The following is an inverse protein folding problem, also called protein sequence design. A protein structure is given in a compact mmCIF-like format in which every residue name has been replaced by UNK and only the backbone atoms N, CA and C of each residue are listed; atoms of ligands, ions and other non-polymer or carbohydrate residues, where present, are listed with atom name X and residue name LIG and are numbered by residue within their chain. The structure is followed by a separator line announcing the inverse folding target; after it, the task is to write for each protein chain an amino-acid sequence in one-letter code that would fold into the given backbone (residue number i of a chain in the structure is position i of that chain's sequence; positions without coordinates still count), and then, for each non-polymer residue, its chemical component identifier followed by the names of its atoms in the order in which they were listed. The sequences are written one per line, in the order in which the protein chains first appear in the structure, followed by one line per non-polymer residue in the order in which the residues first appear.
data_IF_391218470977
#
_entry.id   IF_391218470977
#
_cell.length_a   1.000
_cell.length_b   1.000
_cell.length_c   1.000
_cell.angle_alpha   90.00
_cell.angle_beta   90.00
_cell.angle_gamma   90.00
#
_symmetry.space_group_name_H-M   'P 1'
#
loop_
_entity.id
_entity.type
_entity.pdbx_description
1 polymer ?
#
# COMPACT_ATOMS: atom_id res chain seq x y z
N UNK A 1 -13.50 11.60 -31.61
CA UNK A 1 -12.22 11.93 -30.31
C UNK A 1 -11.02 11.39 -31.30
N UNK A 2 -9.58 11.80 -31.69
CA UNK A 2 -8.74 10.92 -32.09
C UNK A 2 -7.65 10.56 -31.27
N UNK A 3 -7.24 9.63 -31.05
CA UNK A 3 -6.42 8.81 -29.95
C UNK A 3 -5.22 9.14 -30.13
N UNK A 4 -4.30 9.59 -28.95
CA UNK A 4 -3.18 10.16 -29.19
C UNK A 4 -2.08 8.39 -28.60
N UNK A 5 -1.42 8.13 -29.94
CA UNK A 5 -0.55 7.07 -30.24
C UNK A 5 0.67 6.98 -29.52
N UNK A 6 1.32 8.07 -29.00
CA UNK A 6 2.16 8.67 -28.07
C UNK A 6 2.05 8.46 -26.76
N UNK A 7 0.98 8.85 -26.12
CA UNK A 7 1.10 8.93 -24.77
C UNK A 7 -0.07 7.31 -24.56
N UNK A 8 -0.37 6.94 -25.00
CA UNK A 8 -1.60 5.49 -25.07
C UNK A 8 -0.55 4.44 -25.01
N UNK A 9 -0.76 3.94 -24.01
CA UNK A 9 -0.05 2.74 -23.88
C UNK A 9 -1.46 1.62 -23.82
N UNK A 10 -0.70 -0.04 -23.91
CA UNK A 10 -1.70 -0.81 -23.93
C UNK A 10 -1.09 -1.83 -22.53
N UNK A 11 -2.11 -2.17 -21.81
CA UNK A 11 -1.96 -3.58 -21.08
C UNK A 11 -3.02 -5.27 -21.41
N UNK A 12 -2.09 -5.85 -20.84
CA UNK A 12 -2.72 -7.26 -21.03
C UNK A 12 -2.83 -7.64 -19.41
N UNK A 13 -4.04 -8.03 -19.27
CA UNK A 13 -4.15 -8.12 -17.92
C UNK A 13 -4.96 -9.99 -17.57
N UNK A 14 -4.03 -10.68 -17.90
CA UNK A 14 -4.39 -12.23 -17.24
C UNK A 14 -3.07 -12.98 -16.64
N UNK A 15 -3.64 -13.87 -15.85
CA UNK A 15 -2.89 -14.91 -15.34
C UNK A 15 -1.39 -15.18 -16.39
N UNK A 16 -1.38 -15.18 -17.76
CA UNK A 16 -0.43 -16.00 -18.63
C UNK A 16 -0.27 -14.30 -19.27
N UNK A 17 0.98 -13.97 -19.65
CA UNK A 17 1.24 -12.92 -20.65
C UNK A 17 1.15 -12.98 -21.84
N UNK A 18 0.60 -12.26 -22.65
CA UNK A 18 0.73 -12.64 -24.33
C UNK A 18 1.06 -11.24 -24.55
N UNK A 19 2.03 -11.03 -25.67
CA UNK A 19 1.79 -10.36 -26.69
C UNK A 19 1.14 -9.61 -27.58
N UNK A 20 0.30 -8.28 -27.03
CA UNK A 20 -0.26 -7.88 -27.46
C UNK A 20 -0.31 -6.53 -28.64
N UNK A 21 -0.66 -6.80 -30.05
CA UNK A 21 -0.22 -5.78 -30.77
C UNK A 21 -1.60 -5.05 -31.23
N UNK A 22 -1.49 -3.99 -30.47
CA UNK A 22 -2.90 -3.02 -31.02
C UNK A 22 -2.30 -2.09 -31.84
N UNK A 23 -2.95 -1.53 -32.54
CA UNK A 23 -2.67 -0.59 -33.90
C UNK A 23 -3.55 0.74 -33.64
N UNK A 24 -3.36 1.61 -33.60
CA UNK A 24 -4.11 3.12 -33.76
C UNK A 24 -3.58 3.45 -35.23
N UNK A 25 -4.12 3.91 -36.13
CA UNK A 25 -4.17 4.45 -37.24
C UNK A 25 -2.71 4.00 -37.84
N UNK A 26 -1.80 4.33 -37.85
CA UNK A 26 -0.13 3.59 -38.34
C UNK A 26 0.80 3.25 -37.62
N UNK A 27 0.00 3.14 -36.29
CA UNK A 27 0.88 3.59 -34.72
C UNK A 27 0.59 2.35 -33.87
N UNK A 28 1.99 0.96 -33.78
CA UNK A 28 1.56 0.13 -32.70
C UNK A 28 2.12 1.27 -31.63
N UNK A 29 0.96 0.25 -30.49
CA UNK A 29 1.10 1.09 -29.02
C UNK A 29 2.12 0.26 -28.33
N UNK A 30 2.90 0.93 -27.44
CA UNK A 30 3.63 0.24 -26.12
C UNK A 30 2.71 -0.60 -25.55
N UNK A 31 3.26 -1.67 -25.09
CA UNK A 31 2.77 -2.69 -24.05
C UNK A 31 3.22 -2.74 -22.61
N UNK A 32 2.84 -1.98 -21.72
CA UNK A 32 3.29 -2.34 -20.30
C UNK A 32 2.72 -3.09 -19.08
N UNK A 33 3.79 -4.08 -18.39
CA UNK A 33 3.51 -4.66 -17.54
C UNK A 33 3.24 -4.05 -16.43
N UNK A 34 3.57 -2.78 -16.03
CA UNK A 34 2.85 -2.12 -15.16
C UNK A 34 2.59 -0.40 -15.26
N UNK A 35 1.60 -0.46 -14.24
CA UNK A 35 0.83 1.00 -14.63
C UNK A 35 0.70 1.43 -13.74
N UNK A 36 0.87 3.00 -13.45
CA UNK A 36 0.37 3.61 -12.31
C UNK A 36 -1.09 4.59 -12.52
N UNK A 37 -1.89 3.99 -11.96
CA UNK A 37 -3.40 4.39 -12.38
C UNK A 37 -3.69 4.95 -10.72
N UNK A 38 -4.50 6.61 -10.78
CA UNK A 38 -5.25 7.36 -9.46
C UNK A 38 -3.90 6.57 -8.16
N UNK A 39 -2.97 6.28 -8.37
CA UNK A 39 -1.95 6.71 -7.14
C UNK A 39 -2.07 4.79 -6.97
N UNK A 40 -2.54 3.70 -7.45
CA UNK A 40 -2.44 2.49 -7.21
C UNK A 40 -1.56 1.98 -8.33
N UNK A 41 -0.71 0.77 -8.39
CA UNK A 41 0.14 0.37 -8.98
C UNK A 41 -0.63 -1.07 -9.43
N UNK A 42 -1.05 -1.14 -10.89
CA UNK A 42 -1.57 -2.18 -11.59
C UNK A 42 -0.69 -2.60 -12.60
N UNK A 43 -0.48 -4.19 -11.95
CA UNK A 43 0.44 -5.27 -12.89
C UNK A 43 -0.55 -6.12 -13.35
N UNK A 44 0.08 -7.15 -14.38
CA UNK A 44 -0.18 -8.14 -15.19
C UNK A 44 -0.76 -8.94 -14.82
N UNK A 45 -0.21 -9.64 -13.59
CA UNK A 45 -0.45 -10.79 -12.37
C UNK A 45 -1.55 -10.78 -12.30
N UNK A 46 -2.25 -8.97 -11.63
CA UNK A 46 -3.55 -8.68 -10.97
C UNK A 46 -2.80 -8.99 -9.39
N UNK A 47 -1.52 -9.01 -9.25
CA UNK A 47 -1.44 -9.22 -7.64
C UNK A 47 -1.38 -7.19 -6.94
N UNK A 48 -2.44 -7.57 -6.48
CA UNK A 48 -2.82 -6.87 -5.36
C UNK A 48 -1.51 -6.83 -4.19
N UNK A 49 -0.66 -7.80 -3.89
CA UNK A 49 0.29 -7.67 -2.71
C UNK A 49 1.30 -6.65 -3.30
N UNK A 50 2.23 -6.09 -4.37
CA UNK A 50 2.69 -5.20 -4.69
C UNK A 50 1.78 -3.61 -4.23
N UNK A 51 1.17 -3.58 -4.55
CA UNK A 51 0.25 -2.38 -4.35
C UNK A 51 -0.08 -2.20 -2.60
N UNK A 52 -0.04 -3.13 -2.10
CA UNK A 52 -0.03 -3.07 -0.76
C UNK A 52 1.09 -2.85 -0.33
N UNK A 53 2.18 -3.52 -0.43
CA UNK A 53 3.63 -3.18 -0.36
C UNK A 53 4.13 -1.77 -0.34
N UNK A 54 3.74 -1.24 -1.39
CA UNK A 54 4.00 -0.20 -2.12
C UNK A 54 3.15 1.23 -0.95
N UNK A 55 1.83 1.20 -1.04
CA UNK A 55 1.24 1.66 0.00
C UNK A 55 1.60 1.73 1.33
N UNK A 56 1.63 0.58 2.17
CA UNK A 56 2.30 0.27 3.33
C UNK A 56 3.50 1.40 3.59
N UNK A 57 4.60 1.05 2.49
CA UNK A 57 5.77 2.26 2.95
C UNK A 57 5.46 3.68 2.61
N UNK A 58 4.79 3.77 1.48
CA UNK A 58 4.11 5.42 1.25
C UNK A 58 3.36 5.86 2.48
N UNK A 59 2.68 5.10 3.26
CA UNK A 59 1.72 5.25 4.48
C UNK A 59 3.27 5.67 6.02
N UNK A 60 3.95 4.51 5.52
CA UNK A 60 4.89 4.74 6.99
C UNK A 60 5.60 6.06 6.68
N UNK A 61 6.18 6.14 5.43
CA UNK A 61 7.21 7.26 5.29
C UNK A 61 6.35 8.74 5.36
N UNK A 62 5.01 8.70 5.23
CA UNK A 62 4.44 9.95 5.62
C UNK A 62 3.97 10.38 6.19
N UNK A 63 3.56 9.19 7.11
CA UNK A 63 3.56 9.80 8.72
C UNK A 63 4.54 10.18 9.56
N UNK A 64 5.56 8.82 9.24
CA UNK A 64 6.75 9.53 10.16
C UNK A 64 7.54 11.01 9.28
N UNK A 65 7.45 10.98 8.70
CA UNK A 65 7.65 13.02 8.20
C UNK A 65 7.00 13.96 8.93
N UNK A 66 5.49 13.53 9.31
CA UNK A 66 4.87 14.46 9.72
C UNK A 66 4.84 13.85 11.55
N UNK A 67 6.37 13.35 12.05
CA UNK A 67 6.60 13.01 13.66
C UNK A 67 5.39 13.99 14.48
N UNK A 68 5.79 15.16 14.24
CA UNK A 68 5.28 16.61 14.76
C UNK A 68 3.80 15.71 15.44
N UNK A 69 2.75 15.31 14.83
CA UNK A 69 1.43 14.77 15.11
C UNK A 69 1.67 13.80 15.75
N UNK A 70 2.45 13.18 16.50
CA UNK A 70 2.80 12.13 17.51
C UNK A 70 3.67 12.46 18.70
N UNK A 71 3.29 13.98 19.53
CA UNK A 71 4.07 14.77 20.27
C UNK A 71 4.14 13.54 21.77
N UNK A 72 5.45 13.73 22.53
CA UNK A 72 5.73 12.88 23.53
C UNK A 72 4.67 13.35 24.77
N UNK A 73 4.06 14.15 24.85
CA UNK A 73 3.54 14.68 25.95
C UNK A 73 1.61 13.71 25.52
N UNK A 74 1.21 12.96 24.42
CA UNK A 74 -0.03 13.13 24.07
C UNK A 74 0.13 11.11 24.50
N UNK A 75 -1.59 11.11 25.50
CA UNK A 75 -1.14 9.80 25.65
C UNK A 75 -1.90 8.81 24.57
N UNK A 76 -1.50 7.57 24.88
CA UNK A 76 -1.49 6.52 24.17
C UNK A 76 -2.70 6.10 23.14
N UNK A 77 -3.96 6.44 23.66
CA UNK A 77 -5.36 6.20 23.64
C UNK A 77 -5.08 7.46 22.10
N UNK A 78 -4.88 8.74 22.19
CA UNK A 78 -4.98 9.76 21.23
C UNK A 78 -4.00 9.54 20.35
N UNK A 79 -2.94 9.46 20.50
CA UNK A 79 -2.19 8.50 20.14
C UNK A 79 -2.60 7.79 18.68
N UNK A 80 -3.11 6.58 19.08
CA UNK A 80 -3.76 5.78 18.25
C UNK A 80 -4.74 6.47 17.42
N UNK A 81 -5.75 6.80 18.05
CA UNK A 81 -6.94 7.47 17.23
C UNK A 81 -6.31 8.92 15.74
N UNK A 82 -4.95 9.13 16.48
CA UNK A 82 -4.25 10.05 15.36
C UNK A 82 -3.65 8.90 14.31
N UNK A 83 -2.94 7.74 14.55
CA UNK A 83 -2.50 6.82 13.52
C UNK A 83 -3.60 6.11 12.97
N UNK A 84 -5.00 6.04 13.59
CA UNK A 84 -5.82 5.77 12.82
C UNK A 84 -7.11 6.31 11.78
N UNK A 85 -6.72 7.68 12.49
CA UNK A 85 -7.54 8.87 11.44
C UNK A 85 -6.31 8.81 9.91
N UNK A 86 -4.88 8.97 10.03
CA UNK A 86 -4.19 9.84 8.99
C UNK A 86 -3.83 8.29 8.54
N UNK A 87 -2.90 7.69 9.11
CA UNK A 87 -2.55 6.56 8.41
C UNK A 87 -3.25 4.88 7.86
N UNK A 88 -4.03 4.64 8.43
CA UNK A 88 -5.16 3.72 8.37
C UNK A 88 -6.21 4.26 6.86
N UNK A 89 -6.72 5.73 7.18
CA UNK A 89 -7.24 6.25 5.97
C UNK A 89 -6.57 6.72 4.67
N UNK A 90 -5.15 6.63 4.80
CA UNK A 90 -4.69 6.63 3.27
C UNK A 90 -4.04 5.31 3.17
N UNK A 91 -3.69 4.96 3.77
CA UNK A 91 -3.26 3.06 3.65
C UNK A 91 -4.69 2.28 3.22
N UNK A 92 -5.93 2.55 3.37
CA UNK A 92 -7.06 2.08 3.25
C UNK A 92 -7.93 2.62 1.83
N UNK A 93 -7.28 4.11 1.31
CA UNK A 93 -7.53 4.18 0.10
C UNK A 93 -7.75 3.44 -1.21
N UNK A 94 -6.85 2.48 -1.08
CA UNK A 94 -6.78 1.57 -2.01
C UNK A 94 -7.67 -0.08 -1.73
N UNK A 95 -7.77 -0.43 -0.59
CA UNK A 95 -8.53 -1.58 -0.16
C UNK A 95 -9.29 -1.92 -0.83
N UNK A 96 -10.56 -1.27 -1.73
CA UNK A 96 -11.31 -1.58 -2.43
C UNK A 96 -11.08 -2.99 -3.87
N UNK A 97 -10.16 -2.36 -4.04
CA UNK A 97 -9.49 -2.35 -5.28
C UNK A 97 -8.50 -4.33 -5.23
N UNK A 98 -8.31 -4.39 -3.48
CA UNK A 98 -7.69 -5.64 -3.27
C UNK A 98 -8.53 -6.86 -3.01
N UNK A 99 -7.43 -8.06 -4.00
CA UNK A 99 -7.91 -9.25 -3.64
C UNK A 99 -7.87 -9.89 -2.15
N UNK A 100 -8.96 -10.00 -1.50
CA UNK A 100 -8.37 -10.71 -0.28
C UNK A 100 -7.89 -11.96 -0.29
N UNK A 101 -6.43 -12.13 0.23
CA UNK A 101 -6.11 -13.62 0.30
C UNK A 101 -5.13 -13.92 1.85
N UNK A 102 -4.82 -14.46 2.33
CA UNK A 102 -4.25 -14.70 3.57
C UNK A 102 -2.33 -13.98 3.72
N UNK A 103 -2.25 -14.03 2.35
CA UNK A 103 -0.87 -13.20 1.94
C UNK A 103 -0.85 -11.80 1.98
N UNK A 104 -2.15 -10.91 1.94
CA UNK A 104 -2.66 -10.02 1.65
C UNK A 104 -2.97 -9.41 3.27
N UNK A 105 -3.28 -10.34 3.70
CA UNK A 105 -4.02 -10.36 5.22
C UNK A 105 -2.59 -10.39 6.44
N UNK A 106 -1.43 -11.01 6.09
CA UNK A 106 -0.34 -10.78 6.79
C UNK A 106 0.34 -10.01 6.61
N UNK A 107 0.15 -8.65 5.47
CA UNK A 107 1.01 -7.89 5.02
C UNK A 107 0.33 -6.66 5.36
N UNK A 108 -1.19 -6.80 5.67
CA UNK A 108 -1.48 -5.71 6.32
C UNK A 108 -0.93 -5.90 8.06
N UNK A 109 -1.55 -6.66 8.53
CA UNK A 109 -1.20 -6.88 9.75
C UNK A 109 0.40 -6.85 10.49
N UNK A 110 1.15 -6.77 9.09
CA UNK A 110 2.53 -6.31 9.61
C UNK A 110 2.70 -5.19 9.43
N UNK A 111 2.07 -4.23 8.56
CA UNK A 111 1.92 -2.51 8.57
C UNK A 111 1.05 -2.16 9.95
N UNK A 112 -0.12 -2.84 10.36
CA UNK A 112 -0.23 -2.61 11.77
C UNK A 112 0.68 -2.83 12.79
N UNK A 113 1.08 -4.27 13.31
CA UNK A 113 2.31 -3.96 14.17
C UNK A 113 3.55 -3.26 13.81
N UNK A 114 3.69 -3.18 12.51
CA UNK A 114 4.90 -1.37 12.27
C UNK A 114 4.71 -0.41 13.03
N UNK A 115 3.58 -0.07 13.14
CA UNK A 115 2.96 1.42 13.19
C UNK A 115 2.81 0.77 15.14
N UNK A 116 2.06 -0.17 15.81
CA UNK A 116 2.38 -0.11 17.15
C UNK A 116 3.59 0.04 17.91
N UNK A 117 5.12 -0.49 17.08
CA UNK A 117 6.13 -0.81 17.40
C UNK A 117 6.41 0.66 17.79
N UNK A 118 6.77 1.07 16.83
CA UNK A 118 6.76 2.60 16.65
C UNK A 118 6.23 3.30 17.80
N UNK A 119 5.39 3.65 17.93
CA UNK A 119 4.21 4.17 18.46
C UNK A 119 4.46 3.62 19.58
N UNK A 120 4.58 3.05 20.42
CA UNK A 120 5.58 2.08 21.50
C UNK A 120 6.59 2.45 22.06
N UNK A 121 7.36 2.64 20.84
CA UNK A 121 8.78 2.51 20.86
C UNK A 121 9.73 1.56 21.72
N UNK A 122 9.18 0.24 21.47
CA UNK A 122 9.56 -0.96 21.65
C UNK A 122 10.90 -1.16 20.91
N UNK A 123 11.70 -1.00 21.51
CA UNK A 123 13.35 -1.49 20.87
C UNK A 123 13.46 -3.31 20.30
N UNK A 124 13.90 -3.00 19.38
CA UNK A 124 14.39 -4.32 18.47
C UNK A 124 14.58 -5.53 19.62
N UNK A 125 15.41 -5.19 20.54
CA UNK A 125 16.07 -5.88 20.93
C UNK A 125 15.18 -7.00 22.18
N UNK A 126 14.08 -6.02 22.46
CA UNK A 126 12.86 -7.35 23.26
C UNK A 126 12.57 -8.30 22.69
N UNK A 127 12.86 -8.45 21.05
CA UNK A 127 11.78 -9.63 20.43
C UNK A 127 10.85 -10.37 20.84
N UNK A 128 9.86 -9.08 20.83
CA UNK A 128 8.53 -9.12 20.64
C UNK A 128 7.56 -9.64 19.68
N UNK A 129 6.70 -10.82 19.87
CA UNK A 129 5.90 -11.25 18.95
C UNK A 129 4.93 -10.39 18.41
N UNK A 130 4.70 -10.42 17.67
CA UNK A 130 3.35 -9.81 16.70
C UNK A 130 2.14 -9.81 17.63
N UNK A 131 1.15 -10.91 17.85
CA UNK A 131 0.49 -11.15 19.13
C UNK A 131 0.80 -10.23 20.70
N UNK A 132 2.06 -10.25 21.28
CA UNK A 132 2.07 -9.40 22.00
C UNK A 132 2.27 -8.00 22.00
N UNK A 133 2.90 -7.29 20.89
CA UNK A 133 2.65 -6.02 20.67
C UNK A 133 1.24 -5.19 20.95
N UNK A 134 0.40 -6.60 19.73
CA UNK A 134 -0.91 -6.22 19.58
C UNK A 134 -1.96 -6.11 20.66
N UNK A 135 -1.48 -7.40 22.07
CA UNK A 135 -2.60 -7.06 23.45
C UNK A 135 -2.06 -5.97 23.82
N UNK A 136 -0.88 -5.31 24.07
CA UNK A 136 0.01 -4.37 24.36
C UNK A 136 -1.11 -2.99 24.56
N UNK A 137 -1.88 -2.87 23.06
CA UNK A 137 -2.23 -1.98 22.08
C UNK A 137 -3.83 -1.78 22.59
N UNK A 138 -4.24 -3.10 22.86
CA UNK A 138 -6.10 -3.20 23.09
C UNK A 138 -6.04 -3.02 24.78
N UNK A 139 -5.28 -2.88 25.72
CA UNK A 139 -5.63 -2.09 27.01
C UNK A 139 -5.76 -0.73 26.67
#
# INVERSE_FOLDING_TARGET
MEINAKRTKTMYIERDTKALTITVGNAVLEQVLKYSYLGQMITEDVATLKDVQIRSEKTRQKFWENKELLPSNVGLNTKKRILACYAYSFFNYGCKSWTYSKTVQKKIQTFEVSCYTRLLKVPWTEKKTNKEIIQMTVK
#
